data_IF_024079265364
#
_entry.id   IF_024079265364
#
_cell.length_a   1.000
_cell.length_b   1.000
_cell.length_c   1.000
_cell.angle_alpha   90.00
_cell.angle_beta   90.00
_cell.angle_gamma   90.00
#
_symmetry.space_group_name_H-M   'P 1'
#
loop_
_entity.id
_entity.type
_entity.pdbx_description
1 polymer ?
#
# COMPACT_ATOMS: atom_id res chain seq x y z
N UNK A 1 18.06 6.69 6.54
CA UNK A 1 16.81 7.48 7.11
C UNK A 1 16.16 8.25 5.80
N UNK A 2 14.72 7.96 6.37
CA UNK A 2 14.04 8.55 5.24
C UNK A 2 14.35 10.79 5.11
N UNK A 3 14.44 11.03 4.28
CA UNK A 3 14.65 12.53 4.21
C UNK A 3 13.72 13.38 3.89
N UNK A 4 12.77 13.31 4.59
CA UNK A 4 11.72 14.38 5.05
C UNK A 4 12.29 15.68 5.56
N UNK A 5 11.82 16.61 4.51
CA UNK A 5 11.80 18.12 4.81
C UNK A 5 11.40 18.67 6.15
N UNK A 6 12.30 19.17 6.50
CA UNK A 6 11.88 19.55 7.82
C UNK A 6 10.87 21.08 8.19
N UNK A 7 10.77 21.82 7.29
CA UNK A 7 9.61 22.81 7.18
C UNK A 7 8.32 21.96 6.93
N UNK A 8 8.44 21.45 5.78
CA UNK A 8 7.11 20.26 5.45
C UNK A 8 6.78 19.77 6.96
N UNK A 9 7.35 19.17 7.53
CA UNK A 9 6.89 18.19 9.14
C UNK A 9 6.18 19.10 10.02
N UNK A 10 7.21 20.41 10.37
CA UNK A 10 6.52 21.18 11.16
C UNK A 10 5.07 22.07 10.52
N UNK A 11 5.26 22.18 9.19
CA UNK A 11 3.70 22.65 8.54
C UNK A 11 2.56 21.83 8.39
N UNK A 12 3.16 20.55 8.36
CA UNK A 12 2.39 19.24 8.19
C UNK A 12 1.25 18.82 9.37
N UNK A 13 2.31 19.13 10.51
CA UNK A 13 2.23 18.81 11.63
C UNK A 13 1.70 17.57 12.29
N UNK A 14 2.22 16.36 11.61
CA UNK A 14 2.01 14.79 11.53
C UNK A 14 3.02 14.64 10.51
N UNK A 15 3.26 12.84 11.19
CA UNK A 15 3.94 11.98 10.84
C UNK A 15 3.64 11.63 9.58
N UNK A 16 4.22 11.82 8.14
CA UNK A 16 4.06 11.37 7.02
C UNK A 16 4.21 9.60 7.26
N UNK A 17 3.72 8.01 6.59
CA UNK A 17 4.03 7.04 6.42
C UNK A 17 5.34 7.32 5.35
N UNK A 18 6.32 6.27 5.03
CA UNK A 18 7.52 6.02 4.10
C UNK A 18 6.47 6.46 2.12
N UNK A 19 5.31 5.90 2.59
CA UNK A 19 4.80 5.95 1.33
C UNK A 19 4.23 7.68 0.99
N UNK A 20 3.72 8.44 1.47
CA UNK A 20 3.64 9.61 1.28
C UNK A 20 5.09 9.93 0.46
N UNK A 21 6.06 9.63 0.41
CA UNK A 21 6.83 10.17 -0.99
C UNK A 21 6.91 10.32 -2.02
N UNK A 22 5.82 9.35 -1.99
CA UNK A 22 5.31 9.04 -3.83
C UNK A 22 4.67 10.04 -4.17
N UNK A 23 3.74 10.92 -3.09
CA UNK A 23 3.19 11.73 -3.55
C UNK A 23 3.82 14.04 -3.46
N UNK A 24 4.39 13.71 -1.86
CA UNK A 24 5.10 14.84 -1.71
C UNK A 24 6.29 14.75 -2.66
N UNK A 25 7.21 13.76 -2.36
CA UNK A 25 8.32 13.69 -3.29
C UNK A 25 8.73 13.07 -4.39
N UNK A 26 7.87 12.97 -5.26
CA UNK A 26 7.59 12.17 -6.34
C UNK A 26 9.36 12.03 -7.60
N UNK A 27 9.54 13.75 -7.77
CA UNK A 27 10.34 13.65 -8.47
C UNK A 27 12.12 12.68 -8.34
N UNK A 28 12.48 12.90 -6.74
CA UNK A 28 13.01 12.42 -6.19
C UNK A 28 12.62 10.88 -6.18
N UNK A 29 11.76 10.29 -5.72
CA UNK A 29 11.52 9.06 -5.72
C UNK A 29 11.65 8.23 -7.35
N UNK A 30 11.43 9.11 -8.30
CA UNK A 30 11.59 8.80 -9.78
C UNK A 30 13.28 8.67 -10.40
N UNK A 31 13.60 9.98 -9.68
CA UNK A 31 15.36 9.98 -9.80
C UNK A 31 15.93 8.94 -9.10
N UNK A 32 15.38 8.17 -7.74
CA UNK A 32 16.29 7.12 -7.20
C UNK A 32 16.54 6.22 -7.60
N UNK A 33 15.07 5.37 -8.42
CA UNK A 33 14.33 4.58 -9.34
C UNK A 33 15.12 4.24 -10.61
N UNK A 34 14.95 5.49 -11.08
CA UNK A 34 16.00 5.29 -12.74
C UNK A 34 17.26 4.96 -12.15
N UNK A 35 18.20 5.72 -10.66
CA UNK A 35 19.43 5.77 -10.74
C UNK A 35 19.62 4.30 -10.47
N UNK A 36 18.84 3.53 -9.67
CA UNK A 36 18.81 1.95 -9.40
C UNK A 36 19.04 1.42 -10.68
N UNK A 37 18.24 1.50 -11.64
CA UNK A 37 18.28 1.24 -12.88
C UNK A 37 19.24 1.17 -13.33
N UNK A 38 19.98 2.35 -13.59
CA UNK A 38 21.38 2.67 -14.39
C UNK A 38 22.66 2.16 -13.73
N UNK A 39 22.06 1.83 -12.16
CA UNK A 39 23.43 1.15 -11.47
C UNK A 39 23.38 0.54 -11.43
N UNK A 40 22.70 -0.64 -12.25
CA UNK A 40 22.38 -1.96 -12.54
C UNK A 40 21.57 -2.85 -11.57
N UNK A 41 21.16 -2.15 -10.44
CA UNK A 41 20.92 -2.83 -9.20
C UNK A 41 18.90 -3.69 -9.84
N UNK A 42 18.80 -2.80 -11.16
CA UNK A 42 17.39 -2.87 -11.59
C UNK A 42 16.08 -2.74 -10.60
N UNK A 43 14.53 -2.79 -10.94
CA UNK A 43 13.56 -2.74 -10.20
C UNK A 43 13.69 -3.55 -9.04
N UNK A 44 13.44 -3.35 -7.62
CA UNK A 44 12.63 -3.81 -6.72
C UNK A 44 12.27 -4.95 -6.60
N UNK A 45 11.55 -5.20 -7.76
CA UNK A 45 10.95 -7.15 -7.88
C UNK A 45 12.68 -7.98 -8.45
N UNK A 46 13.60 -7.06 -9.38
CA UNK A 46 14.55 -7.96 -9.48
C UNK A 46 15.70 -7.82 -8.27
N UNK A 47 16.01 -7.13 -7.29
CA UNK A 47 16.39 -7.42 -6.11
C UNK A 47 15.74 -8.14 -5.20
N UNK A 48 14.96 -8.24 -5.22
CA UNK A 48 13.68 -9.29 -4.41
C UNK A 48 14.11 -10.84 -4.95
N UNK A 49 13.72 -11.12 -6.11
CA UNK A 49 14.20 -12.15 -6.55
C UNK A 49 15.51 -12.63 -6.13
N UNK A 50 16.22 -11.98 -6.38
CA UNK A 50 17.48 -12.32 -5.66
C UNK A 50 17.66 -12.39 -4.48
N UNK A 51 17.72 -12.10 -3.78
CA UNK A 51 17.45 -12.23 -2.42
C UNK A 51 16.70 -13.45 -1.90
N UNK A 52 15.43 -13.35 -2.70
CA UNK A 52 14.45 -14.92 -2.38
C UNK A 52 15.35 -16.22 -3.03
N UNK A 53 15.75 -16.16 -4.27
CA UNK A 53 17.03 -17.20 -4.51
C UNK A 53 18.03 -17.50 -3.29
N UNK A 54 18.94 -16.29 -2.85
CA UNK A 54 19.25 -16.25 -1.49
C UNK A 54 19.12 -17.18 -0.36
N UNK A 55 17.72 -17.02 0.18
CA UNK A 55 16.91 -17.54 1.26
C UNK A 55 16.12 -18.75 0.64
N UNK A 56 16.62 -19.24 -0.39
CA UNK A 56 15.60 -20.52 -0.22
C UNK A 56 17.10 -21.57 -0.47
N UNK A 57 18.41 -21.15 -0.85
CA UNK A 57 19.37 -21.57 -0.64
C UNK A 57 20.04 -21.87 1.22
N UNK A 58 19.82 -20.99 1.35
CA UNK A 58 19.48 -21.30 3.27
C UNK A 58 18.97 -22.17 3.42
N UNK A 59 17.42 -21.58 3.34
CA UNK A 59 16.59 -22.91 3.86
C UNK A 59 16.91 -24.41 2.72
N UNK A 60 17.54 -24.72 2.52
CA UNK A 60 17.40 -25.87 1.85
C UNK A 60 18.69 -26.91 3.31
N UNK A 61 19.65 -26.11 4.06
CA UNK A 61 20.16 -26.65 5.45
C UNK A 61 18.88 -26.68 6.36
N UNK A 62 18.84 -28.29 6.60
CA UNK A 62 17.79 -28.79 7.86
C UNK A 62 18.09 -28.22 9.35
N UNK A 63 19.79 -28.06 9.33
CA UNK A 63 20.13 -27.74 10.54
C UNK A 63 20.07 -25.68 11.14
N UNK A 64 19.54 -25.20 10.03
CA UNK A 64 19.08 -24.33 10.23
C UNK A 64 18.28 -24.06 11.45
N UNK A 65 18.76 -23.61 12.80
CA UNK A 65 18.04 -22.71 13.79
C UNK A 65 18.07 -21.29 13.94
N UNK A 66 18.14 -20.56 13.11
CA UNK A 66 18.15 -19.06 13.59
C UNK A 66 17.78 -18.85 12.20
N UNK A 67 17.29 -17.47 12.61
CA UNK A 67 16.51 -16.39 11.21
C UNK A 67 17.69 -16.10 10.23
N UNK A 68 17.74 -15.78 9.14
CA UNK A 68 18.19 -15.82 8.32
C UNK A 68 18.19 -14.11 8.42
N UNK A 69 19.32 -13.29 8.00
CA UNK A 69 20.25 -11.79 8.54
C UNK A 69 18.92 -11.32 6.74
N UNK A 70 18.90 -11.97 5.80
CA UNK A 70 18.74 -11.64 4.48
C UNK A 70 17.33 -11.47 4.71
N UNK A 71 16.05 -12.12 5.50
CA UNK A 71 14.66 -12.18 5.46
C UNK A 71 14.29 -10.60 5.51
N UNK A 72 15.50 -9.96 6.57
CA UNK A 72 14.80 -8.33 7.25
C UNK A 72 15.33 -7.33 5.72
N UNK A 73 16.10 -8.23 4.69
CA UNK A 73 16.04 -7.34 3.34
C UNK A 73 14.89 -6.88 2.45
N UNK A 74 13.78 -8.09 3.01
CA UNK A 74 12.95 -7.85 2.30
C UNK A 74 11.63 -6.61 3.12
N UNK A 75 11.16 -6.18 2.27
CA UNK A 75 9.89 -5.41 2.64
C UNK A 75 8.56 -5.66 3.73
N UNK A 76 9.07 -6.77 4.13
CA UNK A 76 7.93 -7.04 4.95
C UNK A 76 8.11 -7.58 6.70
N UNK A 77 9.23 -7.08 6.80
CA UNK A 77 9.87 -7.18 8.47
C UNK A 77 8.35 -7.17 9.58
N UNK A 78 8.20 -7.23 10.57
CA UNK A 78 6.95 -7.47 11.40
C UNK A 78 5.81 -7.72 11.10
N UNK A 79 5.44 -8.29 9.87
CA UNK A 79 4.18 -8.22 9.59
C UNK A 79 3.53 -9.83 10.31
N UNK A 80 4.49 -10.88 10.53
CA UNK A 80 4.43 -12.12 11.07
C UNK A 80 4.00 -11.57 12.59
N UNK A 81 4.93 -11.09 13.23
CA UNK A 81 4.34 -10.39 14.81
C UNK A 81 3.34 -9.49 14.95
N UNK A 82 2.88 -8.57 14.01
CA UNK A 82 1.62 -7.56 13.53
C UNK A 82 0.33 -9.35 13.72
N UNK A 83 0.50 -9.55 12.56
CA UNK A 83 -0.63 -10.72 12.57
C UNK A 83 -0.66 -11.81 14.07
N UNK A 84 0.26 -12.12 14.01
CA UNK A 84 0.34 -13.16 15.42
C UNK A 84 -0.37 -12.45 16.92
N UNK A 85 0.12 -10.87 16.72
CA UNK A 85 -0.66 -10.32 17.80
C UNK A 85 -2.16 -10.16 17.64
N UNK A 86 -2.61 -9.82 16.60
CA UNK A 86 -3.84 -10.10 16.11
C UNK A 86 -4.93 -11.02 16.53
N UNK A 87 -4.50 -11.67 15.96
CA UNK A 87 -5.05 -13.70 15.84
C UNK A 87 -4.94 -13.94 17.38
N UNK A 88 -3.63 -13.33 18.07
CA UNK A 88 -3.56 -13.30 19.80
C UNK A 88 -5.09 -12.49 20.57
N UNK A 89 -4.64 -11.54 20.01
CA UNK A 89 -5.93 -10.55 20.69
C UNK A 89 -7.41 -10.91 20.38
N UNK A 90 -7.57 -11.38 19.40
CA UNK A 90 -9.08 -12.18 18.78
C UNK A 90 -9.35 -13.25 19.83
N UNK A 91 -8.76 -14.64 19.95
CA UNK A 91 -8.78 -15.21 20.17
C UNK A 91 -8.56 -15.52 21.64
N UNK A 92 -7.83 -14.40 22.60
CA UNK A 92 -8.01 -14.17 23.59
C UNK A 92 -8.79 -13.52 24.68
N UNK A 93 -9.45 -12.40 23.93
CA UNK A 93 -10.54 -11.40 23.96
C UNK A 93 -9.63 -10.46 24.37
N UNK A 94 -8.35 -9.97 24.62
CA UNK A 94 -7.39 -9.22 24.93
C UNK A 94 -8.11 -7.61 24.67
N UNK A 95 -9.22 -7.00 24.12
CA UNK A 95 -9.45 -5.82 24.15
C UNK A 95 -8.38 -4.73 24.11
N UNK A 96 -7.40 -5.08 22.81
CA UNK A 96 -5.98 -4.43 22.86
C UNK A 96 -6.07 -3.72 21.87
N UNK A 97 -5.44 -2.54 21.42
CA UNK A 97 -5.36 -1.25 20.38
C UNK A 97 -4.79 -2.05 19.45
N UNK A 98 -5.20 -1.51 18.16
CA UNK A 98 -4.35 -2.79 17.14
C UNK A 98 -4.77 -1.71 15.49
N UNK A 99 -4.17 -1.35 15.22
CA UNK A 99 -3.99 -0.33 13.68
C UNK A 99 -4.16 -1.74 12.40
N UNK A 100 -5.77 -1.55 11.79
CA UNK A 100 -5.99 -2.42 11.06
C UNK A 100 -6.90 -1.72 9.87
N UNK A 101 -6.78 -2.43 8.60
CA UNK A 101 -7.86 -2.06 7.60
C UNK A 101 -9.01 -3.07 8.34
N UNK A 102 -10.11 -1.88 8.16
CA UNK A 102 -11.61 -2.42 8.86
C UNK A 102 -12.42 -1.57 7.86
N UNK A 103 -13.74 -1.80 7.47
CA UNK A 103 -14.82 -0.59 7.02
C UNK A 103 -15.03 0.33 8.17
N UNK A 104 -15.08 1.43 7.48
CA UNK A 104 -14.90 3.13 8.41
C UNK A 104 -15.99 3.12 9.16
N UNK A 105 -17.40 2.72 8.69
CA UNK A 105 -18.49 2.84 9.46
C UNK A 105 -18.80 3.85 10.58
N UNK A 106 -18.72 4.85 10.03
CA UNK A 106 -18.28 6.39 10.29
C UNK A 106 -17.30 6.82 10.86
N UNK A 107 -15.82 5.85 11.32
CA UNK A 107 -15.12 6.51 12.05
C UNK A 107 -14.10 7.97 11.17
N UNK A 108 -14.39 7.80 9.93
CA UNK A 108 -13.58 9.25 9.22
C UNK A 108 -15.03 9.34 8.50
N UNK A 109 -15.46 10.82 9.21
CA UNK A 109 -16.26 11.16 8.27
C UNK A 109 -16.54 11.94 6.94
N UNK A 110 -15.20 12.12 6.51
CA UNK A 110 -15.36 12.63 4.92
C UNK A 110 -14.98 11.21 3.95
N UNK A 111 -15.06 10.02 4.42
CA UNK A 111 -15.24 9.16 3.48
C UNK A 111 -16.47 8.14 3.85
N UNK A 112 -17.01 7.37 2.46
CA UNK A 112 -18.19 6.39 2.66
C UNK A 112 -17.78 5.39 3.65
N UNK A 113 -18.97 5.41 4.41
CA UNK A 113 -19.11 4.38 5.71
C UNK A 113 -18.70 2.75 5.56
N UNK A 114 -19.10 2.33 3.88
CA UNK A 114 -18.55 1.34 2.84
C UNK A 114 -17.03 1.50 2.43
N UNK A 115 -16.45 2.58 2.67
CA UNK A 115 -14.84 2.37 2.33
C UNK A 115 -13.99 1.49 3.72
N UNK A 116 -13.20 1.10 3.27
CA UNK A 116 -11.59 0.40 3.61
C UNK A 116 -10.80 1.23 4.37
N UNK A 117 -10.90 1.36 5.49
CA UNK A 117 -9.89 2.35 6.20
C UNK A 117 -8.77 1.56 6.94
N UNK A 118 -7.60 2.29 6.99
CA UNK A 118 -6.63 1.96 8.07
C UNK A 118 -6.50 2.60 8.97
N UNK A 119 -7.11 2.44 10.03
CA UNK A 119 -6.95 3.23 11.62
C UNK A 119 -6.95 2.37 12.80
N UNK A 120 -6.74 2.84 14.01
CA UNK A 120 -6.53 2.11 15.18
C UNK A 120 -8.06 1.77 15.81
N UNK A 121 -8.44 0.36 16.04
CA UNK A 121 -9.45 -0.81 16.15
C UNK A 121 -9.03 -1.06 17.93
N UNK A 122 -10.03 -1.11 18.62
CA UNK A 122 -10.08 -2.29 19.74
C UNK A 122 -10.43 -3.48 19.23
N UNK A 123 -9.83 -4.34 19.50
CA UNK A 123 -9.53 -5.90 19.00
C UNK A 123 -9.75 -6.67 20.10
N UNK A 124 -11.11 -7.62 20.03
CA UNK A 124 -11.42 -8.56 20.97
C UNK A 124 -11.72 -9.97 20.06
N UNK A 125 -12.44 -10.20 21.23
CA UNK A 125 -13.11 -11.81 20.56
C UNK A 125 -14.33 -11.84 19.64
N UNK A 126 -15.31 -10.45 19.17
CA UNK A 126 -15.93 -9.47 18.85
C UNK A 126 -15.60 -9.65 17.34
N UNK A 127 -14.13 -9.08 17.42
CA UNK A 127 -13.43 -8.72 15.79
C UNK A 127 -12.83 -7.27 16.74
N UNK A 128 -12.36 -6.26 15.24
CA UNK A 128 -12.06 -5.46 15.12
C UNK A 128 -13.48 -4.33 15.54
N UNK A 129 -13.11 -3.43 16.55
CA UNK A 129 -13.67 -2.28 16.20
C UNK A 129 -13.37 -0.58 16.17
N UNK A 130 -13.45 -0.24 15.37
CA UNK A 130 -12.51 1.42 14.44
C UNK A 130 -13.04 2.32 15.96
N UNK A 131 -12.16 3.00 15.87
CA UNK A 131 -11.57 4.03 16.61
C UNK A 131 -12.10 5.61 16.36
N UNK A 132 -12.91 6.13 16.24
CA UNK A 132 -13.45 7.94 15.92
C UNK A 132 -12.06 8.09 15.63
N UNK A 133 -12.30 8.70 14.19
CA UNK A 133 -11.30 9.59 13.87
C UNK A 133 -11.48 11.27 13.67
N UNK A 134 -13.15 10.89 13.19
CA UNK A 134 -13.81 12.34 12.95
C UNK A 134 -13.52 12.94 11.65
N UNK A 135 -13.47 13.98 11.74
CA UNK A 135 -13.37 14.86 10.11
C UNK A 135 -11.85 14.79 9.79
N UNK A 136 -10.94 14.30 8.74
CA UNK A 136 -10.16 14.23 8.69
C UNK A 136 -9.31 15.91 8.18
N UNK A 137 -7.89 16.48 8.79
CA UNK A 137 -7.69 18.08 8.20
C UNK A 137 -7.22 17.78 6.95
N UNK A 138 -7.47 19.42 6.49
CA UNK A 138 -7.59 19.94 5.24
C UNK A 138 -6.20 19.63 4.36
N UNK A 139 -5.29 19.33 5.35
CA UNK A 139 -4.07 19.54 5.21
C UNK A 139 -3.74 17.80 4.03
N UNK A 140 -4.33 16.99 4.63
CA UNK A 140 -4.43 15.41 3.87
C UNK A 140 -6.05 14.84 3.17
N UNK A 141 -6.97 15.57 3.92
CA UNK A 141 -8.20 15.01 2.97
C UNK A 141 -7.74 14.30 1.70
N UNK A 142 -7.66 15.89 0.68
CA UNK A 142 -7.70 16.28 -0.46
C UNK A 142 -7.21 14.45 -1.05
N UNK A 143 -5.59 14.34 -0.64
CA UNK A 143 -4.86 13.26 -1.32
C UNK A 143 -5.62 11.89 -1.24
N UNK A 144 -6.48 11.88 0.45
CA UNK A 144 -6.90 10.71 0.70
C UNK A 144 -8.74 10.29 0.19
N UNK A 145 -9.14 11.48 -0.32
CA UNK A 145 -10.69 11.28 -1.26
C UNK A 145 -9.96 11.47 -2.21
N UNK A 146 -8.93 11.25 -3.18
CA UNK A 146 -8.43 11.13 -4.35
C UNK A 146 -7.81 9.88 -4.20
N UNK A 147 -7.11 9.15 -3.36
CA UNK A 147 -7.01 7.92 -3.57
C UNK A 147 -8.21 7.12 -3.30
N UNK A 148 -8.89 7.20 -2.63
CA UNK A 148 -10.00 6.59 -2.39
C UNK A 148 -11.02 6.32 -3.67
N UNK A 149 -11.28 7.65 -4.46
CA UNK A 149 -11.98 7.49 -5.76
C UNK A 149 -11.21 6.82 -6.10
N UNK A 150 -10.07 6.66 -6.93
CA UNK A 150 -9.13 6.31 -7.89
C UNK A 150 -9.34 4.46 -7.44
N UNK A 151 -9.14 4.15 -6.32
CA UNK A 151 -9.54 2.43 -5.62
C UNK A 151 -11.09 1.34 -6.15
N UNK A 152 -11.67 2.75 -5.67
CA UNK A 152 -13.09 2.55 -6.19
C UNK A 152 -13.52 2.58 -7.87
N UNK A 153 -13.20 3.29 -8.47
CA UNK A 153 -13.07 3.11 -9.75
C UNK A 153 -12.03 1.92 -10.60
N UNK A 154 -11.02 1.43 -10.25
CA UNK A 154 -10.26 0.00 -9.85
C UNK A 154 -11.09 -1.21 -9.39
N UNK A 155 -12.34 -0.96 -8.61
CA UNK A 155 -12.96 -2.08 -7.70
C UNK A 155 -13.79 -2.59 -9.06
N UNK A 156 -14.64 -1.46 -9.56
CA UNK A 156 -15.17 -1.27 -10.69
C UNK A 156 -14.71 -1.53 -11.76
N UNK A 157 -13.73 -1.26 -12.08
CA UNK A 157 -13.15 -1.84 -13.67
C UNK A 157 -13.00 -3.09 -13.16
N UNK A 158 -12.26 -3.72 -12.30
CA UNK A 158 -12.10 -5.00 -12.13
C UNK A 158 -12.96 -5.88 -11.88
N UNK A 159 -13.77 -5.22 -11.24
CA UNK A 159 -15.21 -6.52 -11.65
C UNK A 159 -16.05 -6.34 -12.25
N UNK A 160 -15.87 -5.69 -13.48
CA UNK A 160 -17.19 -5.29 -14.94
C UNK A 160 -16.15 -5.61 -16.15
N UNK A 161 -14.90 -5.45 -15.50
CA UNK A 161 -13.79 -5.66 -17.06
C UNK A 161 -14.18 -4.68 -17.80
N UNK A 162 -14.54 -3.08 -17.29
CA UNK A 162 -14.57 -2.36 -18.50
C UNK A 162 -13.49 -1.27 -18.62
N UNK A 163 -13.47 -1.34 -19.73
CA UNK A 163 -11.72 -0.46 -20.40
C UNK A 163 -12.44 1.17 -19.86
N UNK A 164 -13.42 1.51 -20.23
CA UNK A 164 -13.43 3.14 -19.67
C UNK A 164 -13.44 3.30 -18.35
N UNK A 165 -14.05 2.54 -17.23
CA UNK A 165 -13.74 2.55 -15.63
C UNK A 165 -12.31 2.35 -15.29
N UNK A 166 -11.90 1.20 -16.10
CA UNK A 166 -10.31 1.15 -16.02
C UNK A 166 -9.29 2.54 -16.09
N UNK A 167 -9.84 3.26 -17.40
CA UNK A 167 -9.07 4.34 -17.94
C UNK A 167 -9.74 5.50 -16.72
N UNK A 168 -11.11 5.64 -16.56
CA UNK A 168 -11.44 6.49 -15.41
C UNK A 168 -10.51 6.40 -13.90
N UNK A 169 -9.95 5.30 -14.08
CA UNK A 169 -9.71 4.41 -12.99
C UNK A 169 -7.90 5.12 -12.72
N UNK A 170 -7.14 5.04 -13.94
CA UNK A 170 -6.23 5.21 -14.02
C UNK A 170 -5.50 6.87 -14.33
N UNK A 171 -6.47 7.41 -14.57
CA UNK A 171 -6.43 8.78 -14.77
C UNK A 171 -6.63 9.45 -13.35
N UNK A 172 -7.54 9.24 -12.88
CA UNK A 172 -7.38 9.62 -11.67
C UNK A 172 -6.64 9.42 -10.01
N UNK A 173 -5.71 8.32 -10.42
CA UNK A 173 -4.99 8.24 -9.78
C UNK A 173 -3.66 9.44 -9.50
N UNK A 174 -3.47 9.66 -8.03
CA UNK A 174 -2.52 11.07 -7.79
C UNK A 174 -1.21 10.92 -8.42
N UNK A 175 -0.48 9.80 -8.79
CA UNK A 175 0.60 9.53 -9.68
C UNK A 175 0.42 9.78 -10.85
N UNK A 176 -0.93 8.98 -11.79
CA UNK A 176 -1.19 9.08 -12.98
C UNK A 176 -0.78 10.05 -13.89
N UNK A 177 -0.69 9.95 -15.18
CA UNK A 177 -0.05 10.66 -16.48
C UNK A 177 -1.15 11.69 -17.24
N UNK A 178 -0.75 12.26 -18.05
CA UNK A 178 -1.76 12.94 -19.24
C UNK A 178 -3.09 11.79 -19.71
N UNK A 179 -3.83 12.42 -19.97
CA UNK A 179 -4.87 11.42 -21.08
C UNK A 179 -4.22 10.15 -21.44
N UNK A 180 -2.76 10.78 -22.67
CA UNK A 180 -2.28 9.98 -23.79
C UNK A 180 -1.64 9.07 -23.44
N UNK A 181 -0.63 9.82 -21.95
CA UNK A 181 0.07 8.48 -21.55
C UNK A 181 -1.02 7.36 -20.96
N UNK A 182 -1.83 7.69 -19.99
CA UNK A 182 -2.89 7.57 -19.45
C UNK A 182 -3.58 5.81 -20.25
N UNK A 183 -3.56 6.52 -21.58
CA UNK A 183 -4.26 5.90 -22.91
C UNK A 183 -3.12 4.72 -23.23
N UNK A 184 -2.06 4.46 -23.17
CA UNK A 184 -0.82 4.16 -23.82
C UNK A 184 -0.34 2.90 -22.38
N UNK A 185 -0.36 3.42 -21.31
CA UNK A 185 -0.01 2.76 -20.41
C UNK A 185 -1.21 1.72 -19.79
N UNK A 186 -2.38 1.97 -19.58
CA UNK A 186 -3.52 1.36 -19.55
C UNK A 186 -3.45 0.07 -20.53
N UNK A 187 -3.28 0.16 -22.14
CA UNK A 187 -3.09 -0.71 -22.91
C UNK A 187 -1.81 -1.68 -22.39
N UNK A 188 -0.93 -1.10 -22.33
CA UNK A 188 0.32 -1.69 -22.18
C UNK A 188 -0.25 -2.91 -20.61
N UNK A 189 -0.50 -2.44 -19.50
CA UNK A 189 -1.04 -3.11 -18.63
C UNK A 189 -1.87 -4.08 -18.74
N UNK A 190 -2.91 -4.12 -19.66
CA UNK A 190 -4.18 -4.92 -19.90
C UNK A 190 -3.64 -5.51 -20.92
N UNK A 191 -2.41 -5.72 -21.54
CA UNK A 191 -1.82 -6.51 -22.67
C UNK A 191 -0.76 -7.58 -22.00
N UNK A 192 -0.56 -7.12 -21.39
CA UNK A 192 0.84 -8.00 -19.97
C UNK A 192 0.21 -8.43 -19.00
N UNK A 193 -0.92 -8.23 -18.85
CA UNK A 193 -1.58 -9.24 -17.91
C UNK A 193 -2.51 -9.94 -18.36
N UNK A 194 -2.96 -9.74 -19.36
CA UNK A 194 -4.21 -10.51 -20.01
C UNK A 194 -4.49 -12.03 -19.34
N UNK A 195 -3.75 -12.24 -18.94
CA UNK A 195 -3.73 -14.01 -18.31
C UNK A 195 -4.59 -14.02 -17.25
N UNK A 196 -4.10 -12.88 -16.19
CA UNK A 196 -4.28 -12.60 -14.69
C UNK A 196 -5.61 -11.73 -14.66
N UNK A 197 -6.40 -11.00 -15.70
CA UNK A 197 -6.89 -10.38 -16.04
C UNK A 197 -8.73 -10.85 -17.17
N UNK A 198 -9.28 -11.81 -17.35
CA UNK A 198 -9.71 -12.61 -17.73
C UNK A 198 -11.07 -11.90 -17.94
N UNK A 199 -11.98 -11.44 -16.94
CA UNK A 199 -12.32 -10.34 -17.58
C UNK A 199 -12.22 -9.29 -18.45
N UNK A 200 -11.44 -8.66 -18.38
CA UNK A 200 -10.96 -7.86 -19.90
C UNK A 200 -10.77 -8.24 -21.05
N UNK A 201 -11.39 -8.25 -21.76
CA UNK A 201 -12.03 -8.59 -23.32
C UNK A 201 -11.26 -7.77 -24.41
#
# INVERSE_FOLDING_TARGET
DLKWDKEFLKSLNMIPCPYHRYFYMKNEVIEEELEDIKNGHGTRAKQVMEIENKLFKIYDDENLDEKPSELDKRGGAYYSEAAVSLMSAVYNDKNEIHTVNIKNNGAILDLPNNSVIETNAIVNKNGATSISVGILPHSIRGLIQQVKAYETLTIEAAINGDYNQAFLALINNPLGGSINITKKLLKDILDENKEYLPQFK
#
